data_IF_052220599798
#
_entry.id   IF_052220599798
#
_cell.length_a   1.000
_cell.length_b   1.000
_cell.length_c   1.000
_cell.angle_alpha   90.00
_cell.angle_beta   90.00
_cell.angle_gamma   90.00
#
_symmetry.space_group_name_H-M   'P 1'
#
loop_
_entity.id
_entity.type
_entity.pdbx_description
1 polymer ?
#
# COMPACT_ATOMS: atom_id res chain seq x y z
N UNK A 1 -16.34 17.28 9.45
CA UNK A 1 -14.56 16.44 8.61
C UNK A 1 -15.12 15.11 9.12
N UNK A 2 -14.86 14.43 7.85
CA UNK A 2 -15.07 12.95 7.07
C UNK A 2 -13.21 12.61 7.48
N UNK A 3 -13.10 11.68 8.90
CA UNK A 3 -11.86 11.16 8.84
C UNK A 3 -11.98 9.22 8.81
N UNK A 4 -10.82 8.99 8.04
CA UNK A 4 -10.64 7.28 7.87
C UNK A 4 -9.63 7.30 8.47
N UNK A 5 -9.55 5.69 8.74
CA UNK A 5 -8.15 5.38 9.52
C UNK A 5 -7.46 4.45 8.51
N UNK A 6 -6.26 3.91 7.85
CA UNK A 6 -5.84 3.24 6.99
C UNK A 6 -4.88 2.53 7.33
N UNK A 7 -4.94 1.52 7.17
CA UNK A 7 -3.22 0.95 6.85
C UNK A 7 -2.96 -0.53 5.48
N UNK A 8 -1.44 -0.58 5.60
CA UNK A 8 -1.72 -1.45 4.19
C UNK A 8 -0.70 -2.59 4.57
N UNK A 9 -0.85 -3.74 4.01
CA UNK A 9 0.59 -4.61 4.03
C UNK A 9 0.49 -4.81 2.72
N UNK A 10 2.37 -5.14 2.57
CA UNK A 10 3.16 -5.39 1.41
C UNK A 10 3.91 -6.65 1.40
N UNK A 11 4.23 -7.00 0.55
CA UNK A 11 4.92 -8.48 0.03
C UNK A 11 6.01 -7.60 -0.82
N UNK A 12 7.23 -8.54 -1.10
CA UNK A 12 8.09 -8.23 -1.73
C UNK A 12 8.25 -9.20 -2.99
N UNK A 13 8.68 -8.88 -4.30
CA UNK A 13 8.91 -9.84 -5.35
C UNK A 13 9.78 -10.77 -4.86
N UNK A 14 10.31 -11.86 -5.59
CA UNK A 14 11.19 -13.20 -5.55
C UNK A 14 12.29 -12.73 -5.63
N UNK A 15 13.27 -12.10 -4.99
CA UNK A 15 14.64 -11.75 -4.98
C UNK A 15 15.03 -12.59 -6.17
N UNK A 16 15.22 -13.74 -6.44
CA UNK A 16 15.81 -14.65 -7.48
C UNK A 16 14.57 -14.85 -8.89
N UNK A 17 13.87 -13.52 -8.89
CA UNK A 17 12.98 -13.13 -10.35
C UNK A 17 13.34 -11.95 -10.78
N UNK A 18 14.63 -11.27 -10.01
CA UNK A 18 14.89 -10.13 -10.26
C UNK A 18 16.18 -10.51 -11.50
N UNK A 19 16.55 -9.05 -11.86
CA UNK A 19 17.54 -9.64 -13.61
C UNK A 19 19.12 -9.35 -12.41
N UNK A 20 19.95 -9.57 -13.00
CA UNK A 20 21.47 -9.80 -12.02
C UNK A 20 21.89 -8.19 -11.89
N UNK A 21 21.52 -7.04 -12.29
CA UNK A 21 21.66 -6.02 -12.09
C UNK A 21 21.19 -5.71 -11.47
N UNK A 22 19.61 -5.94 -11.10
CA UNK A 22 19.09 -5.31 -10.00
C UNK A 22 19.26 -6.29 -8.46
N UNK A 23 19.76 -7.48 -8.58
CA UNK A 23 20.05 -8.34 -7.29
C UNK A 23 21.69 -7.89 -7.17
N UNK A 24 22.35 -7.18 -8.20
CA UNK A 24 23.97 -6.66 -7.76
C UNK A 24 23.84 -5.66 -7.23
N UNK A 25 22.83 -4.48 -7.34
CA UNK A 25 22.40 -2.96 -7.21
C UNK A 25 21.82 -3.45 -5.49
N UNK A 26 21.01 -3.92 -5.42
CA UNK A 26 20.51 -4.68 -3.82
C UNK A 26 21.90 -4.99 -3.00
N UNK A 27 22.15 -6.02 -3.29
CA UNK A 27 23.62 -6.24 -2.24
C UNK A 27 24.24 -5.34 -2.32
N UNK A 28 24.83 -4.47 -2.83
CA UNK A 28 25.81 -3.57 -3.05
C UNK A 28 25.61 -2.63 -1.81
N UNK A 29 24.41 -2.63 -1.46
CA UNK A 29 24.07 -1.79 0.09
C UNK A 29 24.02 -2.15 0.72
N UNK A 30 24.35 -3.50 0.96
CA UNK A 30 24.24 -4.68 2.05
C UNK A 30 25.97 -4.44 2.19
N UNK A 31 26.43 -4.02 3.57
CA UNK A 31 27.75 -4.23 4.42
C UNK A 31 28.15 -5.80 4.32
N UNK A 32 27.45 -6.35 5.35
CA UNK A 32 28.01 -7.53 6.02
C UNK A 32 27.40 -8.19 5.53
N UNK A 33 27.58 -9.85 5.70
CA UNK A 33 27.37 -10.77 5.48
C UNK A 33 25.89 -10.90 6.36
N UNK A 34 25.40 -10.71 7.44
CA UNK A 34 24.48 -10.95 7.78
C UNK A 34 22.96 -9.36 7.05
N UNK A 35 23.59 -8.25 6.33
CA UNK A 35 22.82 -7.54 6.08
C UNK A 35 22.39 -7.78 4.77
N UNK A 36 23.06 -8.51 3.92
CA UNK A 36 23.19 -9.47 2.32
C UNK A 36 21.93 -10.65 2.60
N UNK A 37 22.21 -11.34 3.64
CA UNK A 37 20.52 -12.27 3.86
C UNK A 37 19.52 -11.47 4.01
N UNK A 38 19.34 -10.79 4.75
CA UNK A 38 18.20 -10.04 4.94
C UNK A 38 17.85 -9.00 3.62
N UNK A 39 18.35 -8.72 2.67
CA UNK A 39 18.07 -7.74 1.37
C UNK A 39 16.85 -8.77 0.72
N UNK A 40 16.44 -9.99 0.76
CA UNK A 40 15.32 -10.63 0.23
C UNK A 40 14.21 -10.49 1.23
N UNK A 41 14.00 -10.31 2.42
CA UNK A 41 13.14 -10.09 2.84
C UNK A 41 12.96 -8.76 3.40
N UNK A 42 13.53 -7.65 2.77
CA UNK A 42 13.46 -6.11 3.25
C UNK A 42 12.61 -5.88 1.51
N UNK A 43 12.30 -6.80 0.59
CA UNK A 43 11.96 -5.89 -0.46
C UNK A 43 10.42 -5.26 -0.32
N UNK A 44 9.87 -6.12 0.32
CA UNK A 44 8.35 -6.02 0.96
C UNK A 44 8.18 -3.93 1.52
N UNK A 45 9.41 -3.52 2.02
CA UNK A 45 9.58 -2.14 2.31
C UNK A 45 9.76 -1.03 0.95
N UNK A 46 10.23 -1.27 -0.23
CA UNK A 46 9.98 -0.66 -1.07
C UNK A 46 8.87 -0.74 -2.22
N UNK A 47 8.42 0.47 -2.84
CA UNK A 47 7.37 -0.21 -3.45
C UNK A 47 8.02 -0.23 -5.02
N UNK A 48 8.76 -0.34 -5.38
CA UNK A 48 9.41 -0.63 -6.47
C UNK A 48 9.90 -2.27 -6.76
N UNK A 49 10.32 -2.95 -5.53
CA UNK A 49 10.65 -4.00 -5.38
C UNK A 49 9.60 -5.34 -4.09
N UNK A 50 8.45 -3.92 -4.15
CA UNK A 50 7.08 -5.03 -3.43
C UNK A 50 5.92 -4.57 -3.94
N UNK A 51 4.99 -5.27 -3.63
CA UNK A 51 3.29 -4.78 -4.03
C UNK A 51 2.65 -5.00 -2.64
N UNK A 52 1.48 -3.93 -2.92
CA UNK A 52 0.20 -3.61 -2.32
C UNK A 52 -0.59 -5.39 -1.81
N UNK A 53 -0.82 -6.07 -0.80
CA UNK A 53 -1.23 -7.48 -0.47
C UNK A 53 -2.88 -7.31 0.15
N UNK A 54 -2.91 -6.34 0.77
CA UNK A 54 -4.04 -5.91 1.59
C UNK A 54 -3.97 -4.31 1.99
N UNK A 55 -5.75 -3.62 2.03
CA UNK A 55 -5.85 -2.28 2.67
C UNK A 55 -6.79 -2.58 3.64
N UNK A 56 -6.73 -2.19 4.85
CA UNK A 56 -7.81 -1.99 6.11
C UNK A 56 -7.67 -0.57 5.71
N UNK A 57 -8.96 -0.70 5.93
CA UNK A 57 -9.78 0.98 6.06
C UNK A 57 -10.93 1.13 7.05
N UNK A 58 -11.26 2.41 8.11
CA UNK A 58 -11.74 2.10 9.04
C UNK A 58 -12.51 3.50 9.22
N UNK A 59 -13.46 3.92 9.55
CA UNK A 59 -14.57 4.92 9.88
C UNK A 59 -14.64 5.14 10.93
N UNK A 60 -13.64 5.76 12.46
CA UNK A 60 -13.80 5.94 13.36
C UNK A 60 -15.18 6.16 13.67
N UNK A 61 -15.94 7.18 13.66
CA UNK A 61 -17.08 7.76 14.03
C UNK A 61 -18.17 6.64 13.47
N UNK A 62 -18.19 5.90 12.57
CA UNK A 62 -19.23 5.26 12.30
C UNK A 62 -18.95 3.79 12.57
N UNK A 63 -17.99 2.93 12.87
CA UNK A 63 -17.38 1.57 12.86
C UNK A 63 -17.72 1.69 11.37
N UNK A 64 -18.08 1.49 10.37
CA UNK A 64 -18.10 1.11 9.24
C UNK A 64 -16.34 0.96 8.37
N UNK A 65 -16.25 0.00 7.68
CA UNK A 65 -14.84 0.32 6.94
C UNK A 65 -14.69 -1.24 5.80
N UNK A 66 -13.73 -1.45 5.32
CA UNK A 66 -13.58 -1.95 4.36
C UNK A 66 -11.88 -2.92 4.50
N UNK A 67 -11.75 -4.14 3.60
CA UNK A 67 -10.83 -4.80 3.99
C UNK A 67 -10.40 -5.18 2.65
N UNK A 68 -9.42 -4.72 1.41
CA UNK A 68 -8.99 -5.48 0.14
C UNK A 68 -8.21 -6.04 0.21
N UNK A 69 -8.15 -6.80 -0.53
CA UNK A 69 -7.07 -7.89 -0.19
C UNK A 69 -6.64 -8.93 -1.61
N UNK A 70 -5.49 -9.04 -1.85
CA UNK A 70 -5.32 -10.23 -2.74
C UNK A 70 -4.94 -12.10 -2.29
N UNK A 71 -6.03 -12.56 -2.82
CA UNK A 71 -6.34 -13.68 -2.73
C UNK A 71 -5.80 -14.92 -3.93
N UNK A 72 -5.10 -14.89 -4.62
CA UNK A 72 -4.79 -15.22 -5.55
C UNK A 72 -4.68 -16.50 -5.69
N UNK A 73 -5.19 -17.27 -6.73
CA UNK A 73 -5.94 -18.68 -6.85
C UNK A 73 -6.79 -19.10 -5.92
N UNK A 74 -7.78 -18.07 -5.40
CA UNK A 74 -8.74 -18.37 -4.16
C UNK A 74 -9.93 -17.79 -5.20
N UNK A 75 -11.29 -18.66 -4.81
CA UNK A 75 -12.63 -17.60 -5.43
C UNK A 75 -12.43 -16.52 -5.35
N UNK A 76 -13.25 -15.48 -5.57
CA UNK A 76 -13.02 -14.23 -5.35
C UNK A 76 -14.02 -14.20 -4.73
N UNK A 77 -14.18 -13.03 -3.27
CA UNK A 77 -14.91 -12.66 -2.78
C UNK A 77 -15.21 -11.81 -2.09
N UNK A 78 -16.68 -11.11 -2.00
CA UNK A 78 -16.84 -9.82 -1.56
C UNK A 78 -18.22 -9.90 -0.80
N UNK A 79 -18.16 -9.92 0.43
CA UNK A 79 -19.09 -9.86 1.96
C UNK A 79 -18.84 -8.57 2.45
N UNK A 80 -20.07 -8.36 3.22
CA UNK A 80 -20.31 -7.61 4.55
C UNK A 80 -19.99 -8.21 6.06
N UNK A 81 -19.68 -8.04 6.81
CA UNK A 81 -19.51 -8.77 8.19
C UNK A 81 -19.76 -7.57 8.88
N UNK A 82 -20.75 -7.23 9.41
CA UNK A 82 -20.92 -5.96 10.87
C UNK A 82 -20.61 -4.49 10.00
N UNK A 83 -20.63 -3.96 8.85
CA UNK A 83 -20.08 -2.88 8.39
C UNK A 83 -19.33 -3.00 8.20
N UNK A 84 -17.97 -4.19 7.78
CA UNK A 84 -16.68 -4.28 7.31
C UNK A 84 -16.86 -4.88 6.10
N UNK A 85 -16.56 -4.41 4.23
CA UNK A 85 -16.71 -5.12 3.49
C UNK A 85 -15.45 -5.77 3.34
N UNK A 86 -15.30 -7.29 2.90
CA UNK A 86 -14.47 -8.09 2.88
C UNK A 86 -14.21 -8.08 1.18
N UNK A 87 -13.14 -7.45 0.27
CA UNK A 87 -13.47 -8.13 -0.78
C UNK A 87 -12.13 -8.38 -1.42
N UNK A 88 -11.77 -9.43 -2.13
CA UNK A 88 -10.88 -9.27 -3.10
C UNK A 88 -10.36 -9.30 -4.67
N UNK A 89 -9.34 -8.91 -5.01
CA UNK A 89 -8.53 -8.74 -6.25
C UNK A 89 -7.55 -8.46 -6.55
N UNK A 90 -7.17 -8.14 -7.73
CA UNK A 90 -5.41 -7.89 -8.20
C UNK A 90 -5.02 -6.48 -7.41
N UNK A 91 -4.15 -6.48 -7.37
CA UNK A 91 -3.23 -5.08 -6.72
C UNK A 91 -3.64 -3.93 -7.29
N UNK A 92 -3.96 -3.67 -8.76
CA UNK A 92 -4.75 -2.89 -9.57
C UNK A 92 -6.09 -2.27 -9.37
N UNK A 93 -6.80 -3.42 -8.83
CA UNK A 93 -8.67 -3.62 -8.25
C UNK A 93 -8.65 -2.95 -6.75
N UNK A 94 -7.42 -4.01 -5.65
CA UNK A 94 -7.44 -3.27 -4.55
C UNK A 94 -7.25 -1.69 -4.32
N UNK A 95 -6.24 -1.08 -5.39
CA UNK A 95 -5.85 0.18 -5.26
C UNK A 95 -7.21 1.34 -6.12
N UNK A 96 -8.00 0.54 -6.96
CA UNK A 96 -8.90 1.16 -7.37
C UNK A 96 -9.90 1.59 -6.33
N UNK A 97 -10.42 0.62 -5.64
CA UNK A 97 -11.41 0.31 -4.49
C UNK A 97 -10.79 1.27 -3.31
N UNK A 98 -9.35 1.15 -2.98
CA UNK A 98 -9.29 2.42 -1.81
C UNK A 98 -9.18 3.82 -2.28
N UNK A 99 -8.87 4.17 -3.82
CA UNK A 99 -9.08 5.35 -4.06
C UNK A 99 -10.74 5.69 -4.05
N UNK A 100 -10.96 5.14 -4.51
CA UNK A 100 -12.90 5.07 -4.77
C UNK A 100 -13.39 5.50 -3.04
N UNK A 101 -13.04 4.89 -2.30
CA UNK A 101 -13.25 5.15 -0.87
C UNK A 101 -12.94 6.64 0.00
N UNK A 102 -11.46 6.98 -0.60
CA UNK A 102 -11.02 7.87 0.51
C UNK A 102 -11.35 9.05 -0.17
N UNK A 103 -11.79 8.85 -1.50
CA UNK A 103 -12.13 10.07 -2.25
C UNK A 103 -13.61 11.27 -1.25
N UNK A 104 -14.13 10.32 -0.18
CA UNK A 104 -15.22 10.80 0.27
C UNK A 104 -14.81 11.54 1.93
N UNK A 105 -13.43 11.62 1.82
CA UNK A 105 -12.72 11.41 3.38
C UNK A 105 -12.08 13.21 3.73
N UNK A 106 -11.60 13.74 4.37
CA UNK A 106 -11.24 14.70 4.24
C UNK A 106 -9.80 14.56 5.28
N UNK A 107 -9.34 13.58 6.40
CA UNK A 107 -9.11 13.32 7.26
C UNK A 107 -8.70 11.60 6.62
N UNK A 108 -6.48 11.98 7.23
CA UNK A 108 -6.34 10.52 6.71
C UNK A 108 -5.56 10.06 8.02
N UNK A 109 -5.60 9.07 9.39
CA UNK A 109 -4.70 8.82 9.99
C UNK A 109 -4.43 7.39 9.49
N UNK A 110 -3.09 7.40 10.10
CA UNK A 110 -2.16 6.18 9.73
C UNK A 110 -0.83 6.26 10.37
N UNK A 111 -0.39 5.16 10.42
CA UNK A 111 0.58 5.02 11.80
C UNK A 111 1.74 5.00 10.48
N UNK A 112 3.20 5.55 10.57
CA UNK A 112 3.53 6.28 9.89
C UNK A 112 3.38 6.58 8.40
N UNK A 113 2.10 6.73 7.97
CA UNK A 113 1.73 6.58 6.47
C UNK A 113 2.43 7.53 5.98
N UNK A 114 2.69 8.42 6.65
CA UNK A 114 4.12 9.98 5.46
C UNK A 114 5.30 9.25 5.41
N UNK A 115 5.88 8.09 5.50
CA UNK A 115 6.65 7.79 5.19
C UNK A 115 7.28 6.03 4.73
N UNK A 116 5.91 5.66 5.13
CA UNK A 116 5.38 4.18 4.32
C UNK A 116 4.26 4.01 3.49
N UNK A 117 2.89 4.02 4.26
CA UNK A 117 1.75 3.86 3.63
C UNK A 117 1.50 4.46 2.58
N UNK A 118 1.42 5.88 2.74
CA UNK A 118 1.34 6.92 1.45
C UNK A 118 1.93 7.07 0.27
N UNK A 119 3.45 7.27 0.37
CA UNK A 119 4.07 6.67 -0.89
C UNK A 119 4.16 5.43 -1.74
N UNK A 120 4.44 4.45 -0.87
CA UNK A 120 3.45 2.87 -1.11
C UNK A 120 2.96 3.19 -1.86
N UNK A 121 1.42 3.41 -1.58
CA UNK A 121 0.59 3.38 -2.42
C UNK A 121 0.59 4.69 -3.71
N UNK A 122 0.91 5.33 -3.28
CA UNK A 122 0.85 6.42 -4.56
C UNK A 122 2.11 6.03 -5.65
N UNK A 123 2.94 5.32 -5.59
CA UNK A 123 3.73 4.58 -6.53
C UNK A 123 3.47 3.32 -6.83
N UNK A 124 3.02 2.83 -5.98
CA UNK A 124 2.30 1.03 -6.99
C UNK A 124 0.65 1.86 -7.67
N UNK A 125 0.39 2.60 -7.44
CA UNK A 125 -0.59 3.47 -8.19
C UNK A 125 -0.18 3.79 -9.63
N UNK A 126 0.77 4.23 -9.47
CA UNK A 126 1.65 4.47 -11.06
C UNK A 126 1.98 3.57 -11.40
N UNK A 127 2.38 2.47 -10.52
CA UNK A 127 2.88 0.92 -11.42
C UNK A 127 1.98 0.75 -11.87
N UNK A 128 0.48 0.26 -11.27
CA UNK A 128 -0.84 -0.05 -12.07
C UNK A 128 -1.39 0.45 -13.17
N UNK A 129 -1.07 2.09 -13.56
CA UNK A 129 -2.04 2.80 -14.01
C UNK A 129 -3.56 3.37 -13.55
N UNK A 130 -3.32 3.35 -12.06
CA UNK A 130 -4.72 3.49 -11.50
C UNK A 130 -4.43 5.19 -11.03
N UNK A 131 -5.16 5.97 -11.45
CA UNK A 131 -5.15 7.77 -10.94
C UNK A 131 -5.54 7.32 -9.41
N UNK A 132 -4.80 8.01 -8.36
CA UNK A 132 -5.09 8.80 -7.18
C UNK A 132 -6.25 9.52 -7.65
N UNK A 133 -7.11 9.77 -6.47
CA UNK A 133 -8.07 10.66 -5.88
C UNK A 133 -7.62 11.37 -5.09
N UNK A 134 -6.63 11.57 -4.61
CA UNK A 134 -6.48 12.35 -3.79
C UNK A 134 -4.66 12.34 -3.55
N UNK A 135 -4.28 13.69 -3.23
CA UNK A 135 -2.67 13.61 -3.04
C UNK A 135 -2.25 13.25 -1.54
N UNK A 136 -1.95 12.30 -1.44
CA UNK A 136 -1.17 11.46 0.11
C UNK A 136 0.15 11.96 0.09
N UNK A 137 0.93 12.22 -0.19
CA UNK A 137 1.98 12.91 -0.24
C UNK A 137 2.14 14.38 -0.59
N UNK A 138 1.48 15.13 0.61
CA UNK A 138 1.70 17.02 0.07
C UNK A 138 3.34 16.51 0.44
N UNK A 139 3.53 18.44 -0.13
CA UNK A 139 4.97 18.96 0.11
C UNK A 139 5.53 18.78 1.82
N UNK A 140 6.73 18.20 2.32
CA UNK A 140 6.76 18.66 3.53
C UNK A 140 6.70 20.07 4.23
N UNK A 141 7.22 21.48 3.09
CA UNK A 141 6.81 22.69 2.98
C UNK A 141 6.17 23.08 2.27
N UNK A 142 5.21 22.34 2.07
CA UNK A 142 4.13 23.16 1.15
C UNK A 142 3.50 23.64 2.60
N UNK A 143 3.51 25.30 2.04
CA UNK A 143 2.82 26.32 2.77
C UNK A 143 1.27 25.78 2.69
N UNK A 144 0.77 26.47 4.06
CA UNK A 144 -0.42 26.38 4.50
C UNK A 144 -0.53 27.90 4.07
N UNK A 145 -1.55 27.49 2.98
CA UNK A 145 -1.97 28.66 2.71
C UNK A 145 -3.54 28.02 2.08
N UNK A 146 -4.38 28.45 3.15
CA UNK A 146 -5.62 28.76 2.48
C UNK A 146 -6.73 28.34 2.72
#
# INVERSE_FOLDING_TARGET
MSRIVFDIETVGVDFETLDGQAQEYLLKAARTPEEKELVPEQLSFSPLTGQVVAIAMLNPETGKGAVYYQAPGSEPIERDEDGIVYATGTEAEILEKFWRTIAFYDQFVTFNGRSFDCPFLMVRSAVNKVKPSKNLVPYRYGDEHI
#
